data_IF_791395817566
#
_entry.id   IF_791395817566
#
_cell.length_a   1.000
_cell.length_b   1.000
_cell.length_c   1.000
_cell.angle_alpha   90.00
_cell.angle_beta   90.00
_cell.angle_gamma   90.00
#
_symmetry.space_group_name_H-M   'P 1'
#
loop_
_entity.id
_entity.type
_entity.pdbx_description
1 polymer ?
#
# COMPACT_ATOMS: atom_id res chain seq x y z
N UNK A 1 -15.56 12.28 7.78
CA UNK A 1 -15.59 11.59 6.57
C UNK A 1 -15.79 10.06 7.32
N UNK A 2 -16.28 9.01 6.84
CA UNK A 2 -16.73 8.05 6.81
C UNK A 2 -16.58 7.02 5.75
N UNK A 3 -15.30 6.05 5.12
CA UNK A 3 -15.65 5.05 4.39
C UNK A 3 -16.37 3.91 3.88
N UNK A 4 -17.27 3.61 3.19
CA UNK A 4 -17.86 2.59 2.78
C UNK A 4 -17.04 1.17 2.73
N UNK A 5 -17.41 -0.22 2.62
CA UNK A 5 -16.59 -1.14 2.28
C UNK A 5 -16.78 -0.93 0.80
N UNK A 6 -17.76 -0.58 -0.35
CA UNK A 6 -17.73 -0.16 -1.47
C UNK A 6 -16.69 0.66 -1.78
N UNK A 7 -16.64 1.63 -1.42
CA UNK A 7 -15.38 2.86 -1.17
C UNK A 7 -13.76 2.29 -1.55
N UNK A 8 -13.70 1.52 -0.35
CA UNK A 8 -12.50 0.59 -0.01
C UNK A 8 -12.63 -0.43 -1.30
N UNK A 9 -13.40 -0.87 -1.84
CA UNK A 9 -13.28 -2.40 -2.61
C UNK A 9 -13.00 -1.27 -4.13
N UNK A 10 -13.35 -0.43 -4.56
CA UNK A 10 -13.22 -0.12 -5.65
C UNK A 10 -11.74 0.66 -5.44
N UNK A 11 -10.99 1.53 -4.48
CA UNK A 11 -10.36 1.56 -4.38
C UNK A 11 -8.72 1.02 -4.75
N UNK A 12 -9.50 -0.30 -4.00
CA UNK A 12 -8.31 -1.64 -3.90
C UNK A 12 -8.41 -2.59 -5.53
N UNK A 13 -9.77 -2.20 -6.17
CA UNK A 13 -9.72 -2.95 -7.81
C UNK A 13 -8.68 -2.46 -8.42
N UNK A 14 -8.00 -1.01 -8.35
CA UNK A 14 -7.38 0.21 -8.89
C UNK A 14 -5.97 -0.25 -8.73
N UNK A 15 -5.31 -0.90 -7.42
CA UNK A 15 -4.13 -1.15 -7.28
C UNK A 15 -3.08 -1.59 -8.20
N UNK A 16 -2.14 -1.04 -8.58
CA UNK A 16 -1.19 -1.73 -9.39
C UNK A 16 -0.38 -2.56 -8.88
N UNK A 17 -0.54 -3.97 -9.02
CA UNK A 17 0.08 -5.31 -8.58
C UNK A 17 1.42 -5.40 -8.55
N UNK A 18 2.48 -4.55 -9.71
CA UNK A 18 3.21 -4.73 -9.91
C UNK A 18 3.95 -3.40 -9.04
N UNK A 19 3.86 -2.33 -8.54
CA UNK A 19 3.85 -1.77 -7.49
C UNK A 19 4.35 -2.12 -6.17
N UNK A 20 5.46 -1.22 -5.72
CA UNK A 20 6.18 -1.83 -4.53
C UNK A 20 5.30 -2.08 -3.57
N UNK A 21 5.38 -2.98 -2.70
CA UNK A 21 4.83 -3.30 -1.38
C UNK A 21 5.34 -2.12 -0.68
N UNK A 22 4.69 -1.61 0.18
CA UNK A 22 5.03 -1.16 1.21
C UNK A 22 6.17 -1.77 2.33
N UNK A 23 6.80 -2.05 3.35
CA UNK A 23 7.16 -2.02 4.64
C UNK A 23 6.20 -2.62 4.97
N UNK A 24 4.97 -2.83 5.02
CA UNK A 24 4.37 -3.76 5.30
C UNK A 24 4.20 -5.05 4.32
N UNK A 25 4.00 -6.21 5.21
CA UNK A 25 4.07 -7.56 4.70
C UNK A 25 2.97 -7.86 3.69
N UNK A 26 2.02 -7.18 3.47
CA UNK A 26 0.93 -6.92 2.56
C UNK A 26 1.18 -6.90 1.32
N UNK A 27 1.69 -7.25 0.43
CA UNK A 27 1.54 -7.45 -0.79
C UNK A 27 0.63 -6.48 -1.83
N UNK A 28 0.42 -5.62 -2.54
CA UNK A 28 -0.63 -5.25 -3.35
C UNK A 28 -1.41 -6.15 -4.31
N UNK A 29 -0.46 -7.03 -4.52
CA UNK A 29 -1.78 -8.44 -5.11
C UNK A 29 -2.33 -9.05 -3.90
N UNK A 30 -2.18 -9.52 -3.42
CA UNK A 30 -2.67 -9.89 -1.75
C UNK A 30 -3.96 -9.01 -1.13
N UNK A 31 -3.96 -7.87 -1.49
CA UNK A 31 -5.11 -6.92 -1.31
C UNK A 31 -5.75 -6.92 -2.39
N UNK A 32 -5.51 -6.92 -3.81
CA UNK A 32 -6.41 -7.08 -4.52
C UNK A 32 -7.24 -8.37 -4.90
N UNK A 33 -6.18 -9.70 -4.79
CA UNK A 33 -6.62 -10.82 -4.86
C UNK A 33 -7.65 -11.49 -3.19
N UNK A 34 -7.61 -10.96 -2.45
CA UNK A 34 -8.22 -11.27 -1.15
C UNK A 34 -9.22 -10.37 -0.34
N UNK A 35 -9.39 -9.06 -1.91
CA UNK A 35 -10.59 -8.28 -1.23
C UNK A 35 -11.53 -8.39 -1.04
N UNK A 36 -12.86 -9.53 -1.08
CA UNK A 36 -14.06 -9.66 -0.53
C UNK A 36 -13.11 -10.11 1.20
N UNK A 37 -12.86 -10.54 1.63
CA UNK A 37 -12.37 -10.95 2.89
C UNK A 37 -11.79 -9.65 3.65
N UNK A 38 -10.78 -9.06 2.93
CA UNK A 38 -10.11 -7.67 3.34
C UNK A 38 -10.48 -6.50 3.60
N UNK A 39 -11.32 -6.37 2.39
CA UNK A 39 -12.62 -4.70 2.53
C UNK A 39 -12.61 -4.20 3.63
N UNK A 40 -14.14 -5.52 4.23
CA UNK A 40 -14.32 -4.52 6.00
C UNK A 40 -13.47 -5.22 6.91
N UNK A 41 -11.52 -4.99 7.09
CA UNK A 41 -11.13 -5.12 8.02
C UNK A 41 -10.51 -3.87 7.67
N UNK A 42 -9.63 -3.85 6.25
CA UNK A 42 -8.90 -2.38 5.92
C UNK A 42 -10.00 -1.16 6.04
N UNK A 43 -11.57 -0.96 5.39
CA UNK A 43 -12.16 0.01 5.96
C UNK A 43 -12.56 0.37 7.54
N UNK A 44 -12.57 -0.65 8.58
CA UNK A 44 -12.53 -0.77 9.97
C UNK A 44 -11.32 0.20 10.17
N UNK A 45 -9.85 -0.23 9.51
CA UNK A 45 -8.76 0.27 10.02
C UNK A 45 -8.89 2.22 9.10
N UNK A 46 -9.31 2.10 7.96
CA UNK A 46 -9.33 3.49 7.60
C UNK A 46 -10.04 4.11 8.63
N UNK A 47 -11.25 4.48 8.33
CA UNK A 47 -12.28 4.99 9.29
C UNK A 47 -11.76 5.05 10.98
N UNK A 48 -10.69 3.74 11.63
CA UNK A 48 -10.39 4.38 12.52
C UNK A 48 -8.81 5.19 13.03
N UNK A 49 -8.36 5.28 11.69
CA UNK A 49 -7.58 6.12 11.37
C UNK A 49 -7.36 7.46 11.07
N UNK A 50 -8.82 7.72 10.15
CA UNK A 50 -9.22 8.83 10.02
C UNK A 50 -10.10 10.05 11.36
N UNK A 51 -11.04 9.19 12.20
CA UNK A 51 -11.57 9.44 13.12
C UNK A 51 -10.02 9.11 14.31
N UNK A 52 -9.07 9.37 14.79
CA UNK A 52 -8.10 8.87 15.80
C UNK A 52 -7.17 10.32 15.13
N UNK A 53 -7.33 10.54 13.60
CA UNK A 53 -5.82 11.13 13.26
C UNK A 53 -4.62 10.24 13.54
N UNK A 54 -4.80 8.87 13.55
CA UNK A 54 -3.77 7.87 13.93
C UNK A 54 -3.41 7.32 12.68
N UNK A 55 -2.28 6.64 12.46
CA UNK A 55 -1.89 5.29 11.20
C UNK A 55 -1.17 4.41 11.84
N UNK A 56 -1.34 3.00 11.68
CA UNK A 56 -0.75 2.29 12.01
C UNK A 56 1.00 2.96 11.74
N UNK A 57 1.86 2.67 12.92
CA UNK A 57 3.49 2.64 12.57
C UNK A 57 4.04 2.43 11.02
N UNK A 58 3.58 0.89 10.94
CA UNK A 58 4.00 0.00 9.76
C UNK A 58 3.78 0.93 8.48
N UNK A 59 2.88 1.19 8.08
CA UNK A 59 1.93 2.44 7.11
C UNK A 59 2.88 3.86 7.18
N UNK A 60 3.54 3.71 8.21
CA UNK A 60 4.30 5.77 7.98
C UNK A 60 5.69 5.41 7.20
N UNK A 61 5.97 4.00 7.50
CA UNK A 61 7.82 3.73 7.04
C UNK A 61 7.62 3.18 5.49
N UNK A 62 8.56 3.63 4.65
CA UNK A 62 8.55 3.40 3.11
C UNK A 62 10.07 2.25 3.09
N UNK A 63 9.76 1.36 1.82
CA UNK A 63 11.09 0.66 1.41
C UNK A 63 11.67 2.10 0.53
N UNK A 64 13.09 2.22 0.00
CA UNK A 64 13.60 3.00 -0.47
C UNK A 64 14.59 1.67 -1.53
N UNK A 65 13.71 1.34 -2.17
CA UNK A 65 14.99 1.08 -3.46
C UNK A 65 15.34 1.91 -4.47
N UNK A 66 16.95 1.80 -4.27
CA UNK A 66 17.49 2.18 -6.02
C UNK A 66 16.89 1.67 -7.04
N UNK A 67 16.13 2.70 -7.75
CA UNK A 67 15.94 2.17 -8.80
C UNK A 67 17.44 2.89 -9.86
N UNK A 68 17.49 1.72 -10.83
CA UNK A 68 18.69 2.06 -12.17
C UNK A 68 18.44 3.20 -13.08
N UNK A 69 19.01 3.98 -12.87
CA UNK A 69 18.23 5.35 -14.22
C UNK A 69 19.19 4.97 -15.07
N UNK A 70 20.40 4.83 -15.74
CA UNK A 70 21.04 4.50 -16.41
C UNK A 70 22.74 4.32 -16.52
N UNK A 71 23.90 3.76 -16.95
CA UNK A 71 24.99 3.56 -17.15
C UNK A 71 25.75 2.56 -16.81
N UNK A 72 26.18 2.48 -16.12
CA UNK A 72 27.06 0.83 -15.45
C UNK A 72 26.44 0.76 -14.06
N UNK A 73 25.89 -0.73 -14.41
CA UNK A 73 25.55 -1.11 -12.93
C UNK A 73 26.03 -1.01 -11.99
N UNK A 74 27.72 -1.56 -12.04
CA UNK A 74 28.43 -1.14 -10.65
C UNK A 74 28.43 0.11 -10.09
N UNK A 75 28.06 0.78 -10.28
CA UNK A 75 28.07 2.02 -10.20
C UNK A 75 27.21 3.07 -9.22
N UNK A 76 27.37 3.50 -8.33
CA UNK A 76 26.25 3.62 -6.88
C UNK A 76 25.59 4.80 -7.23
N UNK A 77 26.42 5.57 -8.29
CA UNK A 77 26.06 7.28 -8.55
C UNK A 77 24.25 7.16 -9.67
N UNK A 78 24.70 5.75 -10.09
CA UNK A 78 23.62 5.71 -11.18
C UNK A 78 22.50 5.01 -11.17
N UNK A 79 22.00 5.14 -9.83
CA UNK A 79 21.05 4.61 -9.16
C UNK A 79 19.47 5.76 -8.18
#
# INVERSE_FOLDING_TARGET
PEFTIDDVMNALKDLDVNKASPPSDISPFLLKNCLSVLARQVTFIFNRSVSSGTVPLQWKKANVVPIHKKGKRADVSNY
#
